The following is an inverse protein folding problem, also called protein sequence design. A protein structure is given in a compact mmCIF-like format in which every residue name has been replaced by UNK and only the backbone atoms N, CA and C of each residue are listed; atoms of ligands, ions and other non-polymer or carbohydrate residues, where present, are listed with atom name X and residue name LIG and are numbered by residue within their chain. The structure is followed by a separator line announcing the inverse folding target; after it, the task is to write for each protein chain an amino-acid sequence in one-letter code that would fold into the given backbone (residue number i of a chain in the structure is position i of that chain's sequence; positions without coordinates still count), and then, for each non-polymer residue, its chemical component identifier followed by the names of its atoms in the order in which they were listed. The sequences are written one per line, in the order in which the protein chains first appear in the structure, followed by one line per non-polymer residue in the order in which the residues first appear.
data_IF_728605763392
#
_entry.id   IF_728605763392
#
_cell.length_a   1.000
_cell.length_b   1.000
_cell.length_c   1.000
_cell.angle_alpha   90.00
_cell.angle_beta   90.00
_cell.angle_gamma   90.00
#
_symmetry.space_group_name_H-M   'P 1'
#
loop_
_entity.id
_entity.type
_entity.pdbx_description
1 polymer ?
#
# COMPACT_ATOMS: atom_id res chain seq x y z
N UNK A 1 -5.67 -4.46 44.74
CA UNK A 1 -5.49 -3.66 46.10
C UNK A 1 -4.49 -3.52 47.04
N UNK A 2 -3.58 -2.41 46.29
CA UNK A 2 -2.37 -2.40 47.01
C UNK A 2 -2.47 -1.34 48.11
N UNK A 3 -1.80 -1.46 48.76
CA UNK A 3 -1.74 -0.86 50.44
C UNK A 3 -1.33 0.78 49.66
N UNK A 4 -2.02 1.97 50.32
CA UNK A 4 -1.69 3.09 49.88
C UNK A 4 -0.71 3.35 51.22
N UNK A 5 0.49 3.74 51.25
CA UNK A 5 1.35 4.56 52.44
C UNK A 5 1.13 5.76 52.34
N UNK A 6 0.67 6.09 53.66
CA UNK A 6 0.30 7.77 54.24
C UNK A 6 1.57 8.69 54.07
N UNK A 7 1.42 9.68 53.47
CA UNK A 7 2.39 10.45 53.28
C UNK A 7 3.11 11.22 54.45
N UNK A 8 4.28 11.32 54.54
CA UNK A 8 5.01 12.04 55.61
C UNK A 8 4.58 13.32 56.19
N UNK A 9 3.95 13.99 57.02
CA UNK A 9 3.73 15.62 57.84
C UNK A 9 4.84 15.89 57.53
N UNK A 10 4.59 17.24 57.20
CA UNK A 10 5.54 18.30 57.11
C UNK A 10 5.86 18.88 58.30
N UNK A 11 7.41 18.68 58.49
CA UNK A 11 8.52 19.11 59.58
C UNK A 11 7.97 20.44 59.54
N UNK A 12 7.65 21.02 60.74
CA UNK A 12 7.46 22.57 61.43
C UNK A 12 8.74 23.01 61.20
N UNK A 13 8.48 24.63 60.43
CA UNK A 13 9.80 25.20 60.11
C UNK A 13 10.13 26.08 61.63
N UNK A 14 11.65 26.00 61.88
CA UNK A 14 12.12 26.67 63.20
C UNK A 14 11.76 28.14 63.03
N UNK A 15 11.26 28.71 63.95
CA UNK A 15 10.63 30.28 64.15
C UNK A 15 12.32 31.05 63.95
N UNK A 16 12.66 32.05 63.59
CA UNK A 16 13.28 32.67 63.69
C UNK A 16 13.46 33.46 64.91
N UNK A 17 14.52 32.97 66.08
CA UNK A 17 14.87 33.99 67.04
C UNK A 17 15.48 35.18 66.77
N UNK A 18 14.43 36.18 66.27
CA UNK A 18 14.71 37.61 66.77
C UNK A 18 15.09 37.75 68.24
N UNK A 19 16.23 37.70 68.28
CA UNK A 19 16.63 38.92 69.64
C UNK A 19 18.25 39.00 69.52
N UNK A 20 18.36 39.31 68.75
CA UNK A 20 20.14 40.19 68.72
C UNK A 20 19.96 41.17 70.15
N UNK A 21 19.90 41.11 71.11
CA UNK A 21 20.08 41.98 72.14
C UNK A 21 21.02 42.87 71.44
N UNK A 22 20.62 44.09 71.02
CA UNK A 22 21.54 44.91 71.43
C UNK A 22 22.70 45.29 72.35
N UNK A 23 23.67 44.96 72.48
CA UNK A 23 24.74 45.26 73.46
C UNK A 23 24.64 46.66 73.58
N UNK A 24 24.78 47.68 74.40
CA UNK A 24 25.25 48.87 74.65
C UNK A 24 26.36 49.10 74.58
N UNK A 25 26.68 49.50 73.28
CA UNK A 25 27.93 50.62 72.84
C UNK A 25 29.15 51.10 74.59
N UNK A 26 29.81 50.44 74.59
CA UNK A 26 30.20 50.68 75.43
C UNK A 26 31.35 52.27 75.50
N UNK A 27 30.53 53.22 76.23
CA UNK A 27 31.14 54.22 76.29
C UNK A 27 32.80 54.16 76.99
N UNK A 28 33.61 54.92 76.22
CA UNK A 28 34.85 54.86 76.55
C UNK A 28 35.06 55.21 78.11
N UNK A 29 35.73 54.19 79.05
CA UNK A 29 35.63 54.60 80.25
C UNK A 29 37.24 55.40 80.02
N UNK A 30 37.11 56.64 81.13
CA UNK A 30 37.62 57.66 81.70
C UNK A 30 39.29 56.43 81.48
N UNK A 31 40.20 57.35 80.69
CA UNK A 31 42.04 56.57 81.14
C UNK A 31 42.61 56.78 82.06
N UNK A 32 42.43 55.85 83.17
CA UNK A 32 42.51 55.97 84.48
C UNK A 32 44.05 55.44 84.65
N UNK A 33 44.37 55.09 83.54
CA UNK A 33 46.21 54.96 83.55
C UNK A 33 47.05 55.81 83.28
N UNK A 34 46.56 56.93 83.22
CA UNK A 34 47.18 58.23 83.39
C UNK A 34 47.16 58.87 84.69
N UNK A 35 46.24 58.47 85.07
CA UNK A 35 45.78 59.07 87.04
C UNK A 35 46.28 58.07 87.59
N UNK A 36 46.68 56.79 87.74
CA UNK A 36 47.73 55.93 88.83
C UNK A 36 49.08 56.09 87.86
N UNK A 37 49.44 56.13 87.02
CA UNK A 37 51.27 56.33 86.46
C UNK A 37 51.62 57.73 87.35
N UNK A 38 50.40 58.67 87.53
CA UNK A 38 51.09 59.92 88.06
C UNK A 38 50.83 59.94 89.83
N UNK A 39 49.57 58.91 90.04
CA UNK A 39 49.82 58.32 91.63
C UNK A 39 51.01 57.19 92.30
N UNK A 40 51.73 56.93 91.55
CA UNK A 40 52.77 55.87 91.91
C UNK A 40 54.19 56.76 91.57
N UNK A 41 54.07 57.58 90.56
CA UNK A 41 55.21 59.00 91.00
C UNK A 41 55.22 59.65 92.26
N UNK A 42 53.71 60.26 92.62
CA UNK A 42 53.07 60.98 93.61
C UNK A 42 53.92 60.20 94.90
N UNK A 43 53.47 58.72 94.76
CA UNK A 43 53.87 58.08 95.94
C UNK A 43 55.08 57.74 96.06
N UNK A 44 55.89 57.52 95.17
CA UNK A 44 58.07 57.18 95.57
C UNK A 44 58.62 58.78 96.05
N UNK A 45 57.37 59.85 95.27
CA UNK A 45 58.00 60.84 95.84
C UNK A 45 57.89 61.51 96.96
N UNK A 46 56.74 60.98 97.95
CA UNK A 46 56.21 61.20 99.33
C UNK A 46 56.58 60.38 99.91
N UNK A 47 57.15 58.97 99.58
CA UNK A 47 58.33 58.10 100.17
C UNK A 47 59.62 58.98 100.17
N UNK A 48 60.58 58.89 99.40
CA UNK A 48 61.54 59.73 99.37
C UNK A 48 61.39 61.27 100.18
N UNK A 49 60.37 62.12 100.44
CA UNK A 49 60.33 63.20 101.62
C UNK A 49 60.16 62.46 102.74
N UNK A 50 59.37 61.75 102.73
CA UNK A 50 59.49 61.17 104.22
C UNK A 50 60.66 60.40 104.96
N UNK A 51 61.25 59.79 103.75
CA UNK A 51 62.71 59.09 104.48
C UNK A 51 63.64 60.62 104.46
N UNK A 52 63.66 61.29 103.51
CA UNK A 52 64.51 62.53 104.00
C UNK A 52 64.25 63.38 105.71
N UNK A 53 62.58 63.60 105.73
CA UNK A 53 62.18 64.00 106.97
C UNK A 53 62.83 62.95 108.48
N UNK A 54 63.05 61.66 108.04
CA UNK A 54 63.24 60.18 109.10
C UNK A 54 64.55 60.97 109.32
N UNK A 55 65.30 60.53 107.95
CA UNK A 55 66.76 61.14 108.43
C UNK A 55 67.32 62.44 109.06
N UNK A 56 66.50 63.42 108.74
CA UNK A 56 66.62 64.76 109.18
C UNK A 56 65.92 64.59 111.06
N UNK A 57 65.14 64.03 111.46
CA UNK A 57 64.35 63.82 112.83
C UNK A 57 65.52 62.64 113.47
N UNK A 58 66.21 61.93 113.03
CA UNK A 58 67.28 61.02 113.64
C UNK A 58 69.02 61.60 114.14
N UNK A 59 69.03 62.52 112.81
CA UNK A 59 70.40 63.51 113.10
C UNK A 59 69.39 64.90 114.40
N UNK A 60 68.83 65.00 114.40
CA UNK A 60 68.33 66.05 115.44
C UNK A 60 67.93 65.61 116.65
N UNK A 61 67.42 64.13 116.96
CA UNK A 61 67.53 63.41 117.85
C UNK A 61 69.29 63.22 118.56
N UNK A 62 69.78 62.87 117.73
CA UNK A 62 71.16 62.40 117.86
C UNK A 62 72.15 63.63 118.79
N UNK A 63 71.57 64.44 118.18
CA UNK A 63 72.43 65.79 118.49
C UNK A 63 71.93 66.41 119.59
N UNK A 64 70.66 66.17 120.19
CA UNK A 64 69.83 66.33 120.96
C UNK A 64 70.13 65.95 122.13
N UNK A 65 70.64 64.19 121.92
CA UNK A 65 71.09 63.23 122.87
C UNK A 65 72.41 63.71 123.35
N UNK A 66 73.09 64.11 122.35
CA UNK A 66 74.67 64.61 123.17
C UNK A 66 74.54 65.98 123.88
N UNK A 67 73.58 66.62 123.11
CA UNK A 67 73.19 68.21 124.20
C UNK A 67 72.36 67.74 125.76
N UNK A 68 72.06 67.09 125.78
CA UNK A 68 71.39 65.87 127.48
C UNK A 68 72.84 65.67 128.18
N UNK A 69 73.51 64.74 127.28
CA UNK A 69 74.86 64.01 128.14
C UNK A 69 75.63 65.23 128.43
N UNK A 70 75.80 66.45 127.55
CA UNK A 70 76.91 67.56 127.83
C UNK A 70 76.34 68.13 129.01
N UNK A 71 74.88 68.38 129.23
CA UNK A 71 74.02 69.52 130.14
C UNK A 71 73.93 68.76 131.76
N UNK A 72 73.85 67.32 130.98
CA UNK A 72 73.95 66.59 132.34
C UNK A 72 75.42 66.29 133.24
N UNK A 73 76.16 66.30 132.55
CA UNK A 73 77.93 66.51 132.52
C UNK A 73 78.39 67.75 133.44
N UNK A 74 77.67 69.00 132.78
CA UNK A 74 77.73 70.29 133.83
C UNK A 74 77.10 70.49 134.93
N UNK A 75 76.11 69.69 135.03
CA UNK A 75 74.67 70.17 135.84
C UNK A 75 74.67 69.90 137.44
N UNK A 76 76.48 70.08 137.73
CA UNK A 76 76.64 70.21 139.68
C UNK A 76 75.46 71.18 139.89
N UNK A 77 74.23 71.00 140.47
CA UNK A 77 73.26 71.19 141.61
C UNK A 77 72.27 72.46 140.93
N UNK A 78 72.08 73.05 140.13
CA UNK A 78 71.32 73.74 140.23
C UNK A 78 70.05 73.17 139.44
N UNK A 79 68.67 73.93 140.22
CA UNK A 79 67.15 73.60 139.76
C UNK A 79 66.83 74.10 138.20
N UNK A 80 67.33 75.19 137.62
CA UNK A 80 67.66 75.48 136.52
C UNK A 80 68.01 74.83 135.01
N UNK A 81 69.15 73.93 135.41
CA UNK A 81 69.44 72.83 134.79
C UNK A 81 68.80 71.87 134.53
N UNK A 82 68.26 71.22 136.14
CA UNK A 82 67.01 70.02 135.84
C UNK A 82 65.90 69.90 134.82
N UNK A 83 65.35 71.87 135.28
CA UNK A 83 64.54 72.06 134.24
C UNK A 83 64.43 71.76 132.40
N UNK A 84 65.75 72.34 132.28
CA UNK A 84 66.11 72.31 131.03
C UNK A 84 66.52 70.69 130.37
N UNK A 85 66.61 69.96 131.42
CA UNK A 85 66.79 68.25 131.13
C UNK A 85 66.09 67.98 130.87
N UNK A 86 65.01 68.14 131.83
CA UNK A 86 63.44 67.43 131.54
C UNK A 86 62.77 68.27 130.37
N UNK A 87 62.84 69.15 129.84
CA UNK A 87 62.39 70.04 128.54
C UNK A 87 63.06 68.99 127.14
N UNK A 88 64.28 68.99 127.55
CA UNK A 88 65.28 68.26 126.23
C UNK A 88 64.65 66.92 126.52
N UNK A 89 64.53 66.05 127.13
CA UNK A 89 64.13 64.46 127.54
C UNK A 89 62.52 64.66 126.94
N UNK A 90 61.27 65.56 127.03
CA UNK A 90 60.37 66.08 126.71
C UNK A 90 60.48 66.35 125.01
N UNK A 91 61.21 66.77 124.28
CA UNK A 91 61.17 66.97 123.23
C UNK A 91 61.87 65.92 122.67
N UNK A 92 63.08 64.91 123.05
CA UNK A 92 63.01 63.62 122.52
C UNK A 92 62.69 62.65 122.51
N UNK A 93 61.36 62.30 123.54
CA UNK A 93 60.23 61.60 123.76
C UNK A 93 59.09 61.81 122.39
N UNK A 94 58.77 63.40 122.07
CA UNK A 94 57.91 64.32 120.84
C UNK A 94 58.60 63.48 119.73
N UNK A 95 60.03 63.51 119.47
CA UNK A 95 60.49 63.52 118.24
C UNK A 95 60.92 61.88 117.96
N UNK A 96 61.20 61.04 118.84
CA UNK A 96 60.97 59.57 118.84
C UNK A 96 59.09 58.87 118.25
N UNK A 97 58.32 59.79 118.96
CA UNK A 97 57.22 59.99 118.39
C UNK A 97 56.58 59.90 117.02
N UNK A 98 57.49 61.24 116.70
CA UNK A 98 57.63 61.90 115.42
C UNK A 98 58.03 60.98 114.36
N UNK A 99 59.46 60.37 114.66
CA UNK A 99 59.90 59.09 113.79
C UNK A 99 59.01 57.99 113.43
N UNK A 100 58.81 57.16 114.88
CA UNK A 100 57.52 56.19 114.65
C UNK A 100 56.40 56.48 113.74
N UNK A 101 55.66 57.99 113.81
CA UNK A 101 54.82 57.92 112.61
C UNK A 101 54.88 58.30 111.46
N UNK A 102 56.34 58.31 111.38
CA UNK A 102 57.08 59.05 110.14
C UNK A 102 57.59 57.58 109.40
N UNK A 103 57.86 56.36 110.45
CA UNK A 103 57.65 55.00 109.70
C UNK A 103 56.73 54.09 109.45
N UNK A 104 55.77 54.59 110.26
CA UNK A 104 54.32 54.31 109.66
C UNK A 104 54.06 54.47 108.73
N UNK A 105 53.77 55.83 108.34
CA UNK A 105 53.37 56.37 106.88
C UNK A 105 54.14 56.35 105.88
N UNK A 106 55.38 55.98 105.69
CA UNK A 106 56.30 55.53 104.88
C UNK A 106 56.22 54.13 104.68
N UNK A 107 55.89 53.14 105.53
CA UNK A 107 55.14 51.78 105.13
C UNK A 107 53.96 51.96 104.55
N UNK A 108 52.75 52.54 104.87
CA UNK A 108 51.97 52.10 104.27
C UNK A 108 52.04 53.16 103.06
N UNK A 109 52.67 54.15 102.49
CA UNK A 109 52.87 54.37 101.09
C UNK A 109 53.30 53.73 100.28
N UNK A 110 54.62 53.05 101.08
CA UNK A 110 55.47 51.60 100.53
C UNK A 110 54.20 50.30 99.93
N UNK A 111 53.22 49.90 101.08
CA UNK A 111 52.01 49.12 100.51
C UNK A 111 51.58 49.55 99.29
N UNK A 112 51.21 50.87 99.16
CA UNK A 112 49.91 51.38 98.69
C UNK A 112 50.36 51.34 97.37
N UNK A 113 52.23 51.91 97.00
CA UNK A 113 52.95 51.45 95.72
C UNK A 113 52.99 50.18 95.14
N UNK A 114 53.24 49.22 96.04
CA UNK A 114 53.77 48.04 95.91
C UNK A 114 51.98 47.13 95.04
N UNK A 115 50.64 47.68 95.31
CA UNK A 115 49.74 47.47 95.37
C UNK A 115 48.65 48.14 93.85
N UNK A 116 49.53 49.51 93.38
CA UNK A 116 49.63 49.96 92.20
C UNK A 116 50.19 49.57 91.09
N UNK A 117 51.57 49.22 91.46
CA UNK A 117 52.77 48.66 90.87
C UNK A 117 51.98 47.23 89.96
N UNK A 118 51.40 46.39 91.24
CA UNK A 118 50.35 44.82 90.64
C UNK A 118 49.68 45.03 89.51
N UNK A 119 48.10 45.91 90.33
CA UNK A 119 47.20 46.15 89.76
C UNK A 119 48.34 47.01 88.17
N UNK A 120 48.92 47.59 87.73
CA UNK A 120 49.63 47.73 86.73
C UNK A 120 50.25 46.57 85.86
N UNK A 121 50.67 45.45 86.23
CA UNK A 121 50.90 44.17 85.61
C UNK A 121 50.04 44.12 85.18
N UNK A 122 48.98 43.99 86.19
CA UNK A 122 47.64 42.83 85.68
C UNK A 122 46.46 43.90 84.37
N UNK A 123 46.75 45.19 84.40
CA UNK A 123 46.38 45.81 83.25
C UNK A 123 46.91 45.72 81.57
N UNK A 124 48.23 45.43 82.21
CA UNK A 124 48.99 45.54 81.08
C UNK A 124 48.62 44.25 80.54
N UNK A 125 48.96 42.96 81.14
CA UNK A 125 48.67 41.96 80.64
C UNK A 125 47.00 41.49 80.22
N UNK A 126 45.85 42.71 80.71
CA UNK A 126 44.53 42.22 80.16
C UNK A 126 44.66 43.01 78.76
N UNK A 127 45.46 44.21 78.51
CA UNK A 127 45.51 44.32 77.51
C UNK A 127 46.39 43.89 76.07
N UNK A 128 46.87 43.10 76.54
CA UNK A 128 48.14 42.47 75.94
C UNK A 128 46.82 41.26 75.28
N UNK A 129 46.34 40.83 76.63
CA UNK A 129 45.30 39.58 75.84
C UNK A 129 44.30 40.11 75.05
N UNK A 130 43.52 40.96 75.48
CA UNK A 130 42.28 42.32 74.50
C UNK A 130 43.37 42.11 73.27
N UNK A 131 44.29 42.64 72.85
CA UNK A 131 45.03 43.09 71.82
C UNK A 131 45.00 41.63 70.45
N UNK A 132 45.47 40.20 71.52
CA UNK A 132 45.36 38.60 70.94
C UNK A 132 44.13 38.51 70.42
N UNK A 133 42.70 38.35 71.95
CA UNK A 133 41.99 38.36 70.86
C UNK A 133 41.24 39.02 69.58
N UNK A 134 41.27 40.33 69.86
CA UNK A 134 41.27 41.37 68.64
C UNK A 134 41.66 40.96 67.40
N UNK A 135 43.41 40.58 67.50
CA UNK A 135 44.05 40.15 66.22
C UNK A 135 43.49 38.72 65.89
N UNK A 136 43.04 37.87 66.60
CA UNK A 136 42.42 36.49 66.32
C UNK A 136 40.91 36.45 65.56
N UNK A 137 40.06 37.63 66.16
CA UNK A 137 38.65 37.68 65.69
C UNK A 137 38.80 38.04 64.47
N UNK A 138 39.49 39.38 64.20
CA UNK A 138 39.64 39.71 62.63
C UNK A 138 40.31 39.12 61.75
N UNK A 139 41.40 38.08 61.80
CA UNK A 139 41.79 36.96 61.40
C UNK A 139 40.35 36.12 60.60
N UNK A 140 39.35 36.02 62.08
CA UNK A 140 38.26 35.39 61.58
C UNK A 140 37.31 35.91 60.44
N UNK A 141 37.09 37.28 61.20
CA UNK A 141 36.15 37.92 59.60
C UNK A 141 36.88 38.13 58.69
N UNK A 142 38.72 38.25 58.18
CA UNK A 142 38.66 37.92 56.93
C UNK A 142 38.68 36.86 56.13
N UNK A 143 39.01 35.59 56.64
CA UNK A 143 38.27 34.46 56.36
C UNK A 143 37.10 34.12 56.43
N UNK A 144 36.03 34.77 56.71
CA UNK A 144 34.59 33.87 56.59
C UNK A 144 34.31 34.86 55.32
N UNK A 145 34.73 36.20 55.12
CA UNK A 145 34.30 37.13 54.26
C UNK A 145 35.18 36.59 52.95
N UNK A 146 36.63 35.65 53.12
CA UNK A 146 36.85 35.01 51.78
C UNK A 146 35.65 33.92 51.52
N UNK A 147 35.36 33.00 52.58
CA UNK A 147 34.71 31.72 52.66
C UNK A 147 33.09 32.53 51.30
N UNK A 148 32.85 33.78 52.29
CA UNK A 148 31.55 34.30 51.56
C UNK A 148 31.77 34.37 50.36
N UNK A 149 32.77 35.50 50.04
CA UNK A 149 33.13 35.61 47.86
C UNK A 149 33.09 34.19 47.24
N UNK A 150 33.67 33.21 48.15
CA UNK A 150 33.83 31.82 47.38
C UNK A 150 32.44 31.22 47.02
N UNK A 151 31.84 31.14 48.35
CA UNK A 151 30.58 30.60 47.94
C UNK A 151 29.28 31.64 47.26
N UNK A 152 29.57 32.85 47.02
CA UNK A 152 28.66 33.97 45.98
C UNK A 152 29.30 33.56 45.03
N UNK A 153 30.59 33.15 44.20
CA UNK A 153 31.01 32.92 43.14
C UNK A 153 30.13 31.26 42.88
N UNK A 154 30.56 30.46 43.65
CA UNK A 154 30.20 29.15 43.71
C UNK A 154 28.21 28.99 43.18
N UNK A 155 27.78 29.63 43.86
CA UNK A 155 26.22 30.20 43.71
C UNK A 155 25.89 30.91 41.97
N UNK A 156 26.75 31.79 41.79
CA UNK A 156 26.57 31.94 40.55
C UNK A 156 26.72 31.39 39.77
N UNK A 157 27.77 30.67 39.75
CA UNK A 157 28.19 29.64 38.31
C UNK A 157 27.09 28.14 38.35
N UNK A 158 26.77 27.91 39.54
CA UNK A 158 25.60 26.81 39.61
C UNK A 158 23.90 27.66 39.08
N UNK A 159 23.94 28.77 39.35
CA UNK A 159 23.09 29.52 38.63
C UNK A 159 23.19 29.69 37.45
N UNK A 160 24.07 30.22 36.45
CA UNK A 160 24.19 30.00 35.39
C UNK A 160 24.29 28.42 34.57
N UNK A 161 24.95 27.53 35.25
CA UNK A 161 24.85 26.32 34.86
C UNK A 161 23.67 25.62 34.70
N UNK A 162 22.61 25.63 35.66
CA UNK A 162 21.20 25.70 35.91
C UNK A 162 20.31 26.44 34.55
N UNK A 163 20.93 27.32 33.79
CA UNK A 163 19.96 28.41 32.97
C UNK A 163 20.41 27.34 31.83
N UNK A 164 21.30 26.72 31.48
CA UNK A 164 22.23 26.10 30.35
C UNK A 164 21.30 25.00 30.76
N UNK A 165 21.50 23.73 31.62
CA UNK A 165 20.79 23.00 31.52
C UNK A 165 18.65 22.81 31.39
N UNK A 166 18.43 24.12 31.71
CA UNK A 166 17.01 24.55 31.04
C UNK A 166 16.62 24.39 30.14
N UNK A 167 18.08 24.81 29.33
CA UNK A 167 18.04 25.26 27.75
C UNK A 167 18.21 24.11 27.18
N UNK A 168 19.07 23.72 27.13
CA UNK A 168 19.47 22.17 26.61
C UNK A 168 17.79 21.44 26.38
N UNK A 169 17.51 21.37 27.97
CA UNK A 169 16.13 20.35 28.06
C UNK A 169 14.97 20.84 27.23
N UNK A 170 15.18 22.41 26.93
CA UNK A 170 13.93 22.69 26.15
C UNK A 170 14.26 22.33 24.73
N UNK A 171 15.37 22.80 24.12
CA UNK A 171 15.68 22.17 23.38
C UNK A 171 15.84 20.35 22.40
N UNK A 172 16.25 20.20 23.37
CA UNK A 172 15.80 18.25 23.83
C UNK A 172 14.46 18.01 23.53
N UNK A 173 13.75 18.68 24.27
CA UNK A 173 12.23 18.76 24.07
C UNK A 173 11.30 18.96 22.88
N UNK A 174 12.06 19.68 22.08
CA UNK A 174 11.87 20.51 20.74
C UNK A 174 12.26 19.58 19.65
N UNK A 175 13.19 18.58 19.82
CA UNK A 175 13.48 18.07 19.10
C UNK A 175 12.58 16.60 18.70
N UNK A 176 12.33 16.25 20.49
CA UNK A 176 11.31 14.87 20.82
C UNK A 176 10.50 15.28 20.06
N UNK A 177 9.45 16.05 20.13
CA UNK A 177 8.35 16.71 19.13
C UNK A 177 8.98 16.66 17.65
N UNK A 178 9.41 17.09 17.29
CA UNK A 178 9.76 17.17 15.72
C UNK A 178 9.57 15.76 15.61
N UNK A 179 10.72 14.82 15.81
CA UNK A 179 10.76 13.87 15.97
C UNK A 179 9.11 12.53 15.81
N UNK A 180 8.66 12.95 16.76
CA UNK A 180 7.25 12.39 16.59
C UNK A 180 6.50 12.73 15.73
N UNK A 181 6.62 14.72 15.23
CA UNK A 181 5.91 14.27 14.21
C UNK A 181 6.36 13.96 13.01
N UNK A 182 7.44 13.41 12.81
CA UNK A 182 8.23 12.76 11.34
C UNK A 182 7.62 11.57 11.57
N UNK A 183 7.34 11.02 12.42
CA UNK A 183 7.04 9.48 12.83
C UNK A 183 5.68 9.63 12.63
N UNK A 184 4.47 10.55 12.91
CA UNK A 184 3.31 9.93 12.75
C UNK A 184 3.24 10.61 11.06
N UNK A 185 4.00 11.47 10.65
CA UNK A 185 3.73 11.45 8.68
C UNK A 185 4.62 10.38 8.36
N UNK A 186 5.30 9.38 8.59
CA UNK A 186 5.78 8.87 8.18
C UNK A 186 5.01 7.15 8.16
N UNK A 187 4.06 6.63 9.27
CA UNK A 187 3.12 6.10 9.68
C UNK A 187 2.10 6.62 8.68
N UNK A 188 1.67 7.59 8.47
CA UNK A 188 0.68 7.64 7.28
C UNK A 188 1.01 7.54 5.90
N UNK A 189 2.42 7.73 5.32
CA UNK A 189 2.79 7.48 3.92
C UNK A 189 2.59 5.93 3.91
N UNK A 190 3.10 5.42 5.30
CA UNK A 190 3.10 3.31 4.94
C UNK A 190 1.70 3.23 4.90
N UNK A 191 0.88 3.57 5.81
CA UNK A 191 -0.90 2.80 5.58
C UNK A 191 -1.13 3.73 4.00
N UNK A 192 -0.92 5.09 3.14
CA UNK A 192 -1.33 5.30 2.33
C UNK A 192 -0.57 4.06 1.13
N UNK A 193 1.10 3.97 1.46
CA UNK A 193 1.14 2.71 0.08
C UNK A 193 0.44 1.54 0.71
N UNK A 194 0.45 1.00 1.61
CA UNK A 194 -0.50 -0.56 1.75
C UNK A 194 -1.56 -0.31 0.64
N UNK A 195 -2.33 0.44 0.95
CA UNK A 195 -3.53 0.78 0.13
C UNK A 195 -3.38 0.74 -0.88
N UNK A 196 -2.40 1.47 -1.53
CA UNK A 196 -1.57 1.46 -2.88
C UNK A 196 -1.91 0.43 -3.26
N UNK A 197 -0.98 -0.62 -2.73
CA UNK A 197 -0.78 -1.86 -3.25
C UNK A 197 -1.72 -2.88 -2.84
N UNK A 198 -2.54 -2.60 -1.87
CA UNK A 198 -3.98 -3.61 -2.30
C UNK A 198 -4.65 -3.36 -3.41
N UNK A 199 -5.05 -1.89 -3.40
CA UNK A 199 -5.29 -1.37 -4.96
C UNK A 199 -5.27 -1.98 -5.59
N UNK A 200 -3.26 -1.80 -6.24
CA UNK A 200 -2.64 -2.28 -7.38
C UNK A 200 -2.63 -4.20 -7.42
N UNK A 201 -2.94 -4.70 -6.38
CA UNK A 201 -3.38 -6.33 -6.61
C UNK A 201 -5.10 -6.45 -7.01
N UNK A 202 -5.89 -6.07 -6.52
CA UNK A 202 -7.12 -5.55 -6.91
C UNK A 202 -7.24 -5.77 -8.93
N UNK A 203 -6.62 -4.87 -9.07
CA UNK A 203 -6.54 -4.86 -10.20
C UNK A 203 -5.54 -5.63 -10.80
N UNK A 204 -4.68 -6.20 -10.50
CA UNK A 204 -4.40 -7.54 -11.16
C UNK A 204 -5.14 -8.77 -10.99
N UNK A 205 -5.91 -8.81 -10.21
CA UNK A 205 -6.94 -9.65 -10.26
C UNK A 205 -7.84 -9.75 -11.69
N UNK A 206 -8.50 -8.35 -11.60
CA UNK A 206 -9.17 -8.01 -12.29
C UNK A 206 -8.48 -8.13 -13.62
N UNK A 207 -7.58 -7.37 -13.93
CA UNK A 207 -6.91 -7.98 -15.31
C UNK A 207 -6.87 -9.58 -15.25
N UNK A 208 -6.30 -10.33 -14.63
CA UNK A 208 -5.72 -11.84 -14.58
C UNK A 208 -7.62 -12.54 -14.90
N UNK A 209 -8.42 -11.82 -14.40
CA UNK A 209 -9.50 -12.47 -14.81
C UNK A 209 -10.43 -12.33 -16.53
N UNK A 210 -10.36 -10.89 -16.50
CA UNK A 210 -10.71 -10.79 -17.82
C UNK A 210 -9.99 -11.01 -18.96
N UNK A 211 -8.35 -11.18 -18.78
CA UNK A 211 -7.78 -12.29 -19.59
C UNK A 211 -8.11 -13.53 -19.65
N UNK A 212 -8.84 -14.28 -18.36
CA UNK A 212 -9.16 -15.84 -18.76
C UNK A 212 -10.21 -15.53 -19.59
N UNK A 213 -11.29 -14.82 -19.09
CA UNK A 213 -12.62 -14.41 -19.93
C UNK A 213 -12.51 -14.55 -21.27
N UNK A 214 -11.37 -13.57 -21.73
CA UNK A 214 -11.06 -13.30 -23.15
C UNK A 214 -10.75 -14.90 -23.96
N UNK A 215 -9.91 -15.46 -23.26
CA UNK A 215 -9.16 -16.83 -23.80
C UNK A 215 -10.46 -18.11 -23.52
N UNK A 216 -11.43 -17.87 -22.90
CA UNK A 216 -12.94 -18.17 -22.77
C UNK A 216 -13.18 -18.67 -24.06
N UNK A 217 -13.65 -16.85 -24.31
CA UNK A 217 -14.23 -16.49 -25.55
C UNK A 217 -13.50 -16.97 -26.59
N UNK A 218 -12.24 -16.54 -26.76
CA UNK A 218 -11.65 -17.33 -28.24
C UNK A 218 -11.38 -18.23 -28.32
N UNK A 219 -11.23 -19.49 -27.13
CA UNK A 219 -11.34 -20.47 -27.60
C UNK A 219 -13.08 -21.38 -27.86
N UNK A 220 -14.26 -20.18 -27.45
CA UNK A 220 -15.50 -21.05 -27.96
C UNK A 220 -15.82 -20.32 -29.06
N UNK A 221 -15.05 -19.43 -29.77
CA UNK A 221 -14.80 -18.58 -31.21
C UNK A 221 -13.70 -20.04 -32.25
N UNK A 222 -12.67 -20.40 -31.84
CA UNK A 222 -12.33 -21.09 -32.29
C UNK A 222 -13.01 -22.71 -32.64
N UNK A 223 -13.84 -23.06 -31.60
CA UNK A 223 -14.56 -24.42 -31.79
C UNK A 223 -15.47 -24.30 -32.61
N UNK A 224 -16.58 -23.13 -32.48
CA UNK A 224 -17.01 -22.54 -33.61
C UNK A 224 -16.85 -22.25 -34.96
N UNK A 225 -15.70 -21.94 -35.35
CA UNK A 225 -14.99 -21.72 -36.71
C UNK A 225 -14.31 -23.14 -36.77
N UNK A 226 -14.39 -23.97 -35.74
CA UNK A 226 -13.55 -25.63 -36.39
C UNK A 226 -14.64 -26.22 -37.23
N UNK A 227 -16.20 -26.05 -35.94
CA UNK A 227 -17.74 -26.99 -36.69
C UNK A 227 -18.11 -26.38 -37.77
N UNK A 228 -17.73 -25.13 -38.06
CA UNK A 228 -17.98 -24.39 -39.39
C UNK A 228 -17.42 -25.17 -40.46
N UNK A 229 -16.04 -25.18 -40.17
CA UNK A 229 -14.94 -25.24 -41.08
C UNK A 229 -15.19 -26.79 -41.97
N UNK A 230 -15.80 -27.21 -40.60
CA UNK A 230 -16.49 -28.79 -40.99
C UNK A 230 -17.56 -29.06 -42.08
N UNK A 231 -18.82 -27.89 -41.50
CA UNK A 231 -19.61 -28.30 -42.03
C UNK A 231 -19.58 -27.59 -43.29
N UNK A 232 -18.93 -26.67 -43.84
CA UNK A 232 -17.69 -26.29 -45.05
C UNK A 232 -17.33 -27.29 -45.92
N UNK A 233 -16.27 -28.45 -45.07
CA UNK A 233 -15.86 -29.55 -46.01
C UNK A 233 -17.12 -30.26 -46.48
N UNK A 234 -17.71 -31.00 -45.30
CA UNK A 234 -19.06 -31.71 -45.87
C UNK A 234 -20.04 -31.21 -46.96
N UNK A 235 -20.40 -29.65 -46.96
CA UNK A 235 -20.65 -29.00 -47.66
C UNK A 235 -19.78 -29.09 -49.36
N UNK A 236 -18.83 -28.52 -49.17
CA UNK A 236 -18.03 -29.23 -50.46
C UNK A 236 -17.90 -30.45 -51.00
N UNK A 237 -17.91 -31.97 -50.16
CA UNK A 237 -17.69 -32.97 -50.23
C UNK A 237 -19.65 -33.46 -50.83
N UNK A 238 -20.42 -33.02 -50.53
CA UNK A 238 -21.51 -33.05 -51.34
C UNK A 238 -21.90 -32.50 -52.46
N UNK A 239 -21.29 -31.69 -52.61
CA UNK A 239 -21.59 -30.58 -54.09
C UNK A 239 -20.68 -31.29 -55.03
N UNK A 240 -19.84 -31.77 -54.44
CA UNK A 240 -18.62 -32.47 -55.04
C UNK A 240 -19.26 -34.13 -55.88
N UNK A 241 -19.82 -34.52 -54.75
CA UNK A 241 -20.80 -36.14 -55.26
C UNK A 241 -22.04 -35.33 -55.81
N UNK A 242 -22.55 -34.80 -55.34
CA UNK A 242 -23.65 -34.62 -56.45
C UNK A 242 -23.55 -33.96 -57.63
N UNK A 243 -22.52 -33.09 -58.06
CA UNK A 243 -21.72 -32.81 -59.28
C UNK A 243 -21.28 -34.17 -59.81
N UNK A 244 -20.54 -34.96 -59.79
CA UNK A 244 -20.36 -36.66 -60.24
C UNK A 244 -21.85 -37.42 -60.38
N UNK A 245 -22.70 -37.35 -59.40
CA UNK A 245 -23.84 -37.81 -59.59
C UNK A 245 -24.63 -37.04 -60.87
N UNK A 246 -24.85 -35.78 -60.99
CA UNK A 246 -25.30 -35.01 -62.31
C UNK A 246 -24.54 -35.43 -63.37
N UNK A 247 -23.29 -35.56 -63.72
CA UNK A 247 -22.43 -35.87 -64.89
C UNK A 247 -22.37 -37.29 -64.59
N UNK A 248 -22.63 -38.20 -63.89
CA UNK A 248 -23.55 -39.58 -64.34
C UNK A 248 -24.06 -39.73 -64.93
N UNK A 249 -25.05 -38.89 -64.52
CA UNK A 249 -27.07 -38.91 -64.80
C UNK A 249 -26.51 -38.51 -66.09
N UNK A 250 -25.92 -37.17 -66.32
CA UNK A 250 -25.92 -36.95 -67.77
C UNK A 250 -25.41 -37.66 -68.87
N UNK A 251 -24.16 -38.04 -68.51
CA UNK A 251 -23.59 -39.30 -69.29
C UNK A 251 -24.70 -40.80 -69.80
N UNK A 252 -25.09 -41.49 -68.56
CA UNK A 252 -26.42 -42.13 -68.91
C UNK A 252 -27.50 -41.63 -69.84
N UNK A 253 -27.61 -40.27 -69.39
CA UNK A 253 -28.94 -39.52 -70.33
C UNK A 253 -28.09 -39.32 -71.75
N UNK A 254 -27.00 -39.12 -72.16
CA UNK A 254 -26.18 -39.35 -73.91
C UNK A 254 -26.16 -40.58 -74.03
N UNK A 255 -26.23 -41.78 -73.29
CA UNK A 255 -26.17 -43.63 -73.56
C UNK A 255 -27.18 -43.61 -73.96
N UNK A 256 -28.21 -43.01 -72.75
CA UNK A 256 -29.72 -43.78 -73.63
C UNK A 256 -30.07 -42.35 -74.61
N UNK A 257 -29.57 -41.65 -75.02
CA UNK A 257 -29.99 -40.69 -76.09
C UNK A 257 -29.44 -41.34 -77.50
N UNK A 258 -28.29 -41.61 -76.96
CA UNK A 258 -27.07 -42.67 -78.35
C UNK A 258 -28.11 -43.84 -79.13
N UNK A 259 -28.55 -44.82 -77.35
CA UNK A 259 -28.89 -46.06 -77.68
C UNK A 259 -30.89 -45.87 -78.50
N UNK A 260 -31.20 -44.79 -78.17
CA UNK A 260 -32.56 -44.02 -79.04
C UNK A 260 -31.92 -43.52 -80.40
N UNK A 261 -30.93 -42.79 -80.54
CA UNK A 261 -30.31 -42.75 -82.21
C UNK A 261 -30.10 -43.83 -82.88
N UNK A 262 -29.63 -45.22 -82.05
CA UNK A 262 -28.99 -46.04 -82.77
C UNK A 262 -30.28 -46.91 -83.03
N UNK A 263 -31.40 -46.68 -82.50
CA UNK A 263 -32.76 -47.51 -82.28
C UNK A 263 -33.58 -47.01 -83.26
N UNK A 264 -33.20 -45.30 -83.71
CA UNK A 264 -33.85 -44.61 -84.67
C UNK A 264 -33.41 -45.00 -86.13
N UNK A 265 -32.42 -45.28 -85.90
CA UNK A 265 -31.48 -45.26 -87.27
C UNK A 265 -31.91 -46.88 -87.72
N UNK A 266 -31.51 -47.56 -86.82
CA UNK A 266 -32.30 -49.00 -87.16
C UNK A 266 -33.55 -48.99 -87.53
N UNK A 267 -34.81 -48.46 -87.12
CA UNK A 267 -35.99 -48.01 -87.38
C UNK A 267 -35.96 -47.24 -88.35
N UNK A 268 -35.28 -45.96 -89.02
CA UNK A 268 -35.24 -45.77 -90.30
C UNK A 268 -34.85 -46.74 -91.45
N UNK A 269 -33.81 -47.77 -91.01
CA UNK A 269 -33.25 -48.38 -91.96
C UNK A 269 -34.26 -49.86 -91.85
N UNK A 270 -35.33 -49.73 -91.57
CA UNK A 270 -36.39 -50.96 -91.62
C UNK A 270 -37.41 -50.24 -92.14
N UNK A 271 -37.49 -49.10 -91.97
CA UNK A 271 -38.72 -48.18 -93.02
C UNK A 271 -37.89 -47.85 -94.22
N UNK A 272 -36.89 -48.04 -94.59
CA UNK A 272 -36.18 -48.08 -95.67
C UNK A 272 -36.85 -49.07 -96.45
N UNK A 273 -36.30 -50.26 -95.82
CA UNK A 273 -36.58 -51.39 -96.70
C UNK A 273 -37.89 -52.14 -96.66
N UNK A 274 -38.62 -51.49 -96.13
CA UNK A 274 -39.94 -51.77 -96.03
C UNK A 274 -40.97 -50.87 -97.28
N UNK A 275 -40.53 -49.12 -97.33
CA UNK A 275 -40.27 -48.78 -98.36
C UNK A 275 -39.90 -49.26 -99.53
N UNK A 276 -39.03 -49.97 -99.86
CA UNK A 276 -38.24 -50.53 -100.65
C UNK A 276 -38.90 -52.06 -101.43
N UNK A 277 -39.36 -52.66 -100.27
CA UNK A 277 -40.41 -53.59 -100.04
C UNK A 277 -41.49 -53.68 -100.41
N UNK A 278 -42.37 -52.51 -100.81
CA UNK A 278 -43.57 -52.12 -100.88
C UNK A 278 -43.53 -51.35 -102.47
N UNK A 279 -42.41 -50.74 -102.50
CA UNK A 279 -42.22 -50.45 -104.32
C UNK A 279 -42.03 -51.41 -105.11
N UNK A 280 -41.51 -52.57 -104.28
CA UNK A 280 -41.00 -53.39 -104.86
C UNK A 280 -42.48 -54.56 -105.90
N UNK A 281 -43.47 -54.62 -104.29
CA UNK A 281 -44.63 -54.93 -104.42
C UNK A 281 -45.35 -54.38 -105.42
N UNK A 282 -45.51 -52.77 -105.65
CA UNK A 282 -46.31 -51.82 -106.47
C UNK A 282 -45.51 -52.36 -107.89
N UNK A 283 -44.41 -52.67 -108.08
CA UNK A 283 -43.57 -52.53 -109.26
C UNK A 283 -43.92 -54.27 -109.63
N UNK A 284 -44.40 -55.15 -109.15
CA UNK A 284 -44.68 -56.51 -108.96
C UNK A 284 -46.44 -56.18 -109.45
N UNK A 285 -47.16 -55.57 -109.00
CA UNK A 285 -48.57 -55.24 -109.33
C UNK A 285 -48.86 -54.65 -110.28
N UNK A 286 -47.92 -53.34 -110.95
CA UNK A 286 -48.04 -53.26 -112.29
C UNK A 286 -47.67 -53.91 -112.90
N UNK A 287 -46.45 -55.12 -112.95
CA UNK A 287 -46.43 -55.95 -113.59
C UNK A 287 -47.64 -57.19 -114.31
N UNK A 288 -48.35 -57.25 -113.14
CA UNK A 288 -49.65 -58.08 -113.20
C UNK A 288 -50.97 -57.62 -113.76
N UNK A 289 -50.96 -56.31 -113.28
CA UNK A 289 -51.78 -55.21 -114.21
C UNK A 289 -51.14 -55.00 -115.96
N UNK A 290 -50.53 -55.13 -115.98
CA UNK A 290 -49.81 -55.02 -117.79
C UNK A 290 -50.10 -55.69 -118.17
N UNK A 291 -49.94 -57.67 -117.40
CA UNK A 291 -50.28 -58.56 -118.47
C UNK A 291 -50.99 -59.16 -118.13
N UNK A 292 -52.67 -58.37 -117.40
CA UNK A 292 -54.10 -58.78 -117.64
C UNK A 292 -54.59 -58.15 -118.53
N UNK A 293 -54.03 -56.72 -118.85
CA UNK A 293 -54.67 -55.72 -120.27
C UNK A 293 -54.21 -56.36 -121.46
N UNK A 294 -52.97 -56.65 -121.34
CA UNK A 294 -52.41 -57.38 -122.48
C UNK A 294 -53.49 -58.61 -122.89
N UNK A 295 -53.89 -59.81 -121.90
CA UNK A 295 -54.78 -60.93 -122.03
C UNK A 295 -56.21 -59.88 -122.51
N UNK A 296 -56.99 -59.33 -122.21
CA UNK A 296 -57.59 -58.85 -122.32
C UNK A 296 -58.08 -58.03 -123.97
N UNK A 297 -57.09 -57.25 -124.20
CA UNK A 297 -57.06 -57.32 -125.81
C UNK A 297 -57.31 -58.56 -126.38
N UNK A 298 -56.41 -59.40 -126.29
CA UNK A 298 -56.10 -60.59 -127.11
C UNK A 298 -56.86 -61.61 -127.01
N UNK A 299 -57.94 -61.51 -125.74
CA UNK A 299 -59.37 -62.48 -126.40
C UNK A 299 -60.48 -61.57 -126.73
N UNK A 300 -60.54 -60.01 -126.80
CA UNK A 300 -61.13 -59.35 -127.20
C UNK A 300 -61.03 -58.89 -129.08
N UNK A 301 -59.98 -59.53 -129.41
CA UNK A 301 -59.71 -59.75 -131.03
C UNK A 301 -60.52 -60.44 -131.47
N UNK A 302 -59.99 -62.32 -130.78
CA UNK A 302 -60.36 -63.16 -131.07
C UNK A 302 -61.89 -63.63 -131.33
N UNK A 303 -62.46 -62.97 -130.36
CA UNK A 303 -64.15 -63.19 -130.08
C UNK A 303 -64.61 -62.40 -131.26
N UNK A 304 -64.11 -61.16 -131.79
CA UNK A 304 -65.16 -60.02 -132.65
C UNK A 304 -64.45 -60.63 -134.34
N UNK A 305 -63.74 -61.82 -134.51
CA UNK A 305 -63.55 -62.31 -135.69
C UNK A 305 -64.32 -63.56 -135.85
N UNK A 306 -64.49 -64.49 -134.88
CA UNK A 306 -65.01 -65.60 -134.48
C UNK A 306 -66.86 -65.26 -134.57
N UNK A 307 -67.11 -64.14 -134.13
CA UNK A 307 -68.88 -63.37 -134.34
C UNK A 307 -68.77 -63.05 -135.96
N UNK A 308 -68.04 -62.47 -136.29
CA UNK A 308 -68.16 -61.74 -137.81
C UNK A 308 -67.87 -63.20 -138.90
N UNK A 309 -67.77 -64.29 -138.91
CA UNK A 309 -67.62 -65.51 -139.37
C UNK A 309 -68.32 -66.10 -139.65
N UNK A 310 -69.33 -66.76 -138.27
CA UNK A 310 -70.77 -66.87 -138.07
C UNK A 310 -71.66 -65.92 -138.57
N UNK A 311 -71.94 -64.33 -138.84
CA UNK A 311 -72.55 -63.71 -139.27
C UNK A 311 -72.52 -64.32 -140.88
N UNK A 312 -71.58 -64.47 -141.22
CA UNK A 312 -71.19 -64.46 -143.02
C UNK A 312 -71.72 -65.97 -142.96
N UNK A 313 -71.46 -66.62 -142.71
CA UNK A 313 -72.26 -68.29 -142.60
C UNK A 313 -73.58 -68.24 -142.70
N UNK A 314 -74.13 -67.35 -141.43
CA UNK A 314 -75.50 -67.32 -141.55
C UNK A 314 -76.17 -66.47 -142.81
N UNK A 315 -75.51 -65.74 -143.41
CA UNK A 315 -76.43 -65.00 -144.18
C UNK A 315 -76.06 -65.84 -145.92
N UNK A 316 -75.01 -66.46 -145.87
CA UNK A 316 -74.71 -67.08 -146.72
C UNK A 316 -75.73 -68.75 -147.09
N UNK A 317 -76.01 -69.47 -145.72
CA UNK A 317 -77.34 -69.91 -145.47
C UNK A 317 -78.42 -69.73 -145.99
N UNK A 318 -79.08 -68.44 -145.64
CA UNK A 318 -79.97 -67.83 -145.97
C UNK A 318 -80.48 -67.45 -147.13
N UNK A 319 -78.94 -67.12 -147.94
CA UNK A 319 -79.23 -67.33 -149.73
C UNK A 319 -79.05 -68.14 -150.25
N UNK A 320 -78.64 -69.45 -149.54
CA UNK A 320 -78.26 -70.71 -150.13
C UNK A 320 -79.99 -71.28 -150.43
N UNK A 321 -80.71 -70.99 -149.20
CA UNK A 321 -82.06 -71.48 -148.32
C UNK A 321 -83.67 -70.81 -149.57
N UNK A 322 -83.02 -69.19 -149.82
CA UNK A 322 -83.76 -68.70 -150.94
C UNK A 322 -83.87 -68.97 -152.29
N UNK A 323 -82.51 -69.75 -152.84
CA UNK A 323 -82.38 -69.94 -154.01
C UNK A 323 -82.77 -71.45 -153.90
N UNK A 324 -82.55 -72.22 -152.93
CA UNK A 324 -83.19 -73.81 -153.32
C UNK A 324 -85.08 -73.45 -153.58
N UNK A 325 -85.30 -72.58 -152.51
CA UNK A 325 -86.70 -72.40 -152.72
C UNK A 325 -87.63 -71.89 -154.28
N UNK A 326 -86.31 -70.65 -154.87
CA UNK A 326 -86.64 -70.37 -156.15
C UNK A 326 -87.18 -71.79 -157.22
N UNK A 327 -86.37 -72.50 -156.75
CA UNK A 327 -85.96 -73.50 -157.83
C UNK A 327 -87.08 -75.11 -157.21
N UNK A 328 -87.32 -75.23 -156.28
CA UNK A 328 -88.31 -76.06 -156.08
C UNK A 328 -88.05 -77.32 -155.67
N UNK A 329 -86.95 -77.64 -154.81
CA UNK A 329 -86.14 -78.75 -153.68
C UNK A 329 -86.80 -78.68 -152.39
N UNK A 330 -87.20 -79.69 -152.04
CA UNK A 330 -87.68 -79.25 -150.69
C UNK A 330 -86.44 -79.95 -149.17
N UNK A 331 -85.86 -78.73 -148.65
CA UNK A 331 -85.30 -79.34 -147.84
C UNK A 331 -85.37 -79.37 -145.78
N UNK A 332 -85.37 -80.46 -145.54
CA UNK A 332 -85.51 -80.11 -144.05
C UNK A 332 -85.02 -79.26 -143.05
N UNK A 333 -85.64 -79.01 -141.60
CA UNK A 333 -84.99 -78.59 -140.57
C UNK A 333 -84.04 -79.11 -139.80
N UNK A 334 -82.93 -78.77 -139.24
CA UNK A 334 -81.84 -79.01 -137.95
C UNK A 334 -82.29 -78.04 -137.13
N UNK A 335 -82.39 -78.96 -136.09
CA UNK A 335 -82.00 -77.80 -134.55
C UNK A 335 -80.75 -78.43 -134.06
N UNK A 336 -80.37 -77.11 -133.30
CA UNK A 336 -78.93 -77.30 -132.71
C UNK A 336 -79.25 -76.41 -131.35
N UNK A 337 -79.61 -76.62 -130.38
CA UNK A 337 -78.88 -76.12 -128.46
C UNK A 337 -77.57 -76.10 -128.40
N UNK A 338 -77.11 -74.73 -127.82
CA UNK A 338 -75.98 -75.10 -126.50
C UNK A 338 -75.96 -74.68 -125.47
N UNK A 339 -74.96 -75.53 -124.48
CA UNK A 339 -75.14 -75.37 -122.95
C UNK A 339 -73.81 -74.46 -122.35
N UNK A 340 -73.97 -73.88 -121.57
CA UNK A 340 -72.68 -73.46 -120.56
C UNK A 340 -72.85 -73.06 -118.89
N UNK A 341 -72.72 -74.14 -117.99
CA UNK A 341 -71.25 -73.38 -117.07
C UNK A 341 -71.48 -72.67 -116.09
N UNK A 342 -71.57 -72.13 -114.83
CA UNK A 342 -70.52 -72.50 -113.72
C UNK A 342 -69.57 -71.92 -113.18
N UNK A 343 -69.34 -71.00 -112.14
CA UNK A 343 -68.47 -70.47 -111.39
C UNK A 343 -68.95 -70.47 -109.73
N UNK A 344 -68.41 -71.00 -108.88
CA UNK A 344 -67.37 -70.92 -108.16
C UNK A 344 -66.26 -69.65 -107.62
N UNK A 345 -66.43 -69.48 -106.39
CA UNK A 345 -65.67 -68.63 -105.70
C UNK A 345 -65.95 -68.43 -104.11
N UNK A 346 -65.44 -69.02 -103.10
CA UNK A 346 -64.33 -69.74 -102.49
C UNK A 346 -63.79 -68.24 -101.65
N UNK A 347 -64.44 -67.98 -100.45
CA UNK A 347 -63.40 -68.28 -99.00
C UNK A 347 -62.78 -66.94 -98.97
N UNK A 348 -62.82 -66.13 -97.88
CA UNK A 348 -62.09 -65.36 -96.96
C UNK A 348 -62.76 -64.43 -95.54
N UNK A 349 -62.26 -64.39 -94.48
CA UNK A 349 -62.98 -63.85 -93.56
C UNK A 349 -62.39 -62.62 -93.17
N UNK A 350 -63.22 -61.43 -92.39
CA UNK A 350 -62.53 -60.15 -92.16
C UNK A 350 -61.67 -60.26 -90.91
N UNK A 351 -60.61 -59.57 -90.70
CA UNK A 351 -59.48 -59.40 -89.77
C UNK A 351 -59.66 -58.95 -88.17
N UNK A 352 -59.29 -58.28 -87.70
CA UNK A 352 -59.94 -58.02 -86.36
C UNK A 352 -59.01 -56.78 -86.19
N UNK A 353 -59.82 -55.75 -85.03
CA UNK A 353 -59.93 -54.81 -85.16
C UNK A 353 -58.68 -54.97 -83.44
N UNK A 354 -57.37 -54.90 -83.85
CA UNK A 354 -56.07 -54.95 -82.48
C UNK A 354 -55.10 -53.47 -82.99
N UNK A 355 -56.02 -52.66 -81.70
CA UNK A 355 -54.95 -51.59 -81.46
C UNK A 355 -54.71 -51.47 -79.75
N UNK A 356 -54.45 -52.37 -78.97
CA UNK A 356 -54.20 -52.73 -77.92
C UNK A 356 -52.30 -52.01 -78.01
N UNK A 357 -51.86 -51.07 -76.97
CA UNK A 357 -50.27 -50.59 -76.96
C UNK A 357 -50.97 -50.42 -75.12
N UNK A 358 -49.70 -51.71 -74.51
CA UNK A 358 -50.13 -51.54 -72.82
C UNK A 358 -48.79 -50.61 -72.31
N UNK A 359 -49.07 -50.49 -71.27
CA UNK A 359 -48.04 -49.70 -70.50
C UNK A 359 -48.23 -50.33 -68.90
N UNK A 360 -47.50 -51.39 -68.94
CA UNK A 360 -47.45 -52.24 -66.86
C UNK A 360 -46.04 -51.64 -66.86
N UNK A 361 -45.91 -51.38 -65.52
CA UNK A 361 -45.40 -51.85 -64.47
C UNK A 361 -43.76 -50.98 -63.95
N UNK A 362 -44.25 -50.42 -62.66
CA UNK A 362 -43.41 -50.49 -61.29
C UNK A 362 -44.55 -49.87 -60.12
N UNK A 363 -44.95 -50.16 -59.48
CA UNK A 363 -44.44 -51.03 -58.31
C UNK A 363 -44.01 -49.80 -57.08
N UNK A 364 -45.35 -50.03 -55.88
CA UNK A 364 -44.75 -50.19 -54.80
C UNK A 364 -44.09 -49.15 -53.49
N UNK A 365 -44.85 -49.42 -52.18
CA UNK A 365 -44.44 -48.62 -50.93
C UNK A 365 -43.98 -47.06 -50.79
N UNK A 366 -45.25 -46.85 -49.51
CA UNK A 366 -45.08 -46.58 -48.24
C UNK A 366 -44.47 -46.05 -47.84
N UNK A 367 -44.55 -45.31 -47.21
CA UNK A 367 -43.49 -44.84 -45.62
C UNK A 367 -43.45 -43.34 -45.58
N UNK A 368 -44.33 -42.68 -44.69
CA UNK A 368 -43.66 -41.96 -43.53
C UNK A 368 -43.33 -40.64 -43.08
N UNK A 369 -44.07 -39.76 -43.08
CA UNK A 369 -44.25 -38.25 -42.09
C UNK A 369 -42.98 -38.79 -41.07
N UNK A 370 -42.30 -37.27 -40.88
CA UNK A 370 -41.56 -37.48 -39.76
C UNK A 370 -41.36 -35.70 -39.64
N UNK A 371 -41.80 -35.06 -38.61
CA UNK A 371 -41.63 -33.85 -38.12
C UNK A 371 -40.20 -33.49 -37.54
N UNK A 372 -39.53 -32.44 -37.98
CA UNK A 372 -38.81 -31.98 -37.09
C UNK A 372 -39.40 -30.70 -36.32
N UNK A 373 -39.29 -31.22 -34.79
CA UNK A 373 -39.11 -30.26 -33.76
C UNK A 373 -38.42 -29.40 -33.75
N UNK A 374 -38.55 -27.96 -33.82
CA UNK A 374 -37.74 -26.57 -33.27
C UNK A 374 -38.02 -27.45 -31.95
N UNK A 375 -36.14 -27.04 -31.18
CA UNK A 375 -35.79 -27.09 -29.73
C UNK A 375 -34.80 -25.88 -29.30
N UNK A 376 -36.08 -24.58 -29.18
CA UNK A 376 -35.36 -23.80 -27.77
C UNK A 376 -34.29 -24.35 -27.00
#
# INVERSE_FOLDING_TARGET
MSKADPEPEPEAEPEPETDAAVTPVNAPEPDTSVDRADEARSLEARIAVLEALRIETETFQDKLKEAIATAASQAEGGREAKAKLAEAEARLAKLAASKTRLLETAQDARARLTAVEEESRDLKQQVIDLKTRLAKANAQIESSESIIAELEGASKMAIELNADYRASTKDASAENRALRSRIGLLETAVSEREELLQSTNQTNEEISRALLDERVERAAIEEDFSALSKDFEILQQSSTAGLKRANMQAGQAEQELEAARETIASLEGELVRAYDEHKQMQLDQHAKQSENARLRVDYGVRTRLLENNLQELSAHIEALEQQLLDNGIPVPPLNLTPIATSSIDEELPPEPDRSEAPDALTAHQRGDVVRFKAKS
#
